data_IF_706710075670
#
_entry.id   IF_706710075670
#
_cell.length_a   1.000
_cell.length_b   1.000
_cell.length_c   1.000
_cell.angle_alpha   90.00
_cell.angle_beta   90.00
_cell.angle_gamma   90.00
#
_symmetry.space_group_name_H-M   'P 1'
#
loop_
_entity.id
_entity.type
_entity.pdbx_description
1 polymer ?
#
# COMPACT_ATOMS: atom_id res chain seq x y z
N UNK A 1 -1.66 2.26 16.27
CA UNK A 1 0.06 2.30 15.29
C UNK A 1 0.20 3.65 15.55
N UNK A 2 1.99 3.82 15.42
CA UNK A 2 2.42 4.99 15.61
C UNK A 2 2.85 5.37 14.12
N UNK A 3 2.46 6.34 13.70
CA UNK A 3 2.32 6.90 12.00
C UNK A 3 3.40 8.20 11.62
N UNK A 4 3.75 8.47 11.06
CA UNK A 4 4.42 9.58 10.81
C UNK A 4 3.48 10.50 10.89
N UNK A 5 3.89 12.07 11.32
CA UNK A 5 2.83 12.92 11.02
C UNK A 5 2.48 13.39 9.45
N UNK A 6 3.55 13.06 8.38
CA UNK A 6 3.53 13.25 7.25
C UNK A 6 2.70 12.34 6.55
N UNK A 7 2.67 10.72 6.73
CA UNK A 7 1.98 10.17 6.45
C UNK A 7 0.66 9.69 5.84
N UNK A 8 0.40 9.93 4.36
CA UNK A 8 -0.73 9.90 3.61
C UNK A 8 -2.20 8.60 4.02
N UNK A 9 -3.01 8.49 4.80
CA UNK A 9 -3.78 7.39 5.13
C UNK A 9 -5.20 7.24 4.63
N UNK A 10 -5.25 5.80 4.14
CA UNK A 10 -6.42 5.44 2.83
C UNK A 10 -7.11 4.84 4.05
N UNK A 11 -8.13 4.30 3.94
CA UNK A 11 -9.14 3.32 4.78
C UNK A 11 -10.62 3.31 4.42
N UNK A 12 -11.00 2.00 3.51
CA UNK A 12 -12.03 1.77 2.70
C UNK A 12 -13.05 1.67 4.21
N UNK A 13 -14.31 2.35 4.21
CA UNK A 13 -15.04 1.80 4.55
C UNK A 13 -15.85 3.46 6.10
N UNK A 14 -14.99 4.01 6.27
CA UNK A 14 -15.24 5.28 7.27
C UNK A 14 -14.69 4.42 8.73
N UNK A 15 -13.88 3.96 9.08
CA UNK A 15 -13.64 3.60 10.16
C UNK A 15 -12.45 3.98 10.30
N UNK A 16 -12.24 4.02 12.04
CA UNK A 16 -10.52 4.75 12.36
C UNK A 16 -9.52 3.75 12.24
N UNK A 17 -8.48 4.33 12.55
CA UNK A 17 -7.54 3.40 12.58
C UNK A 17 -6.55 2.25 13.12
N UNK A 18 -7.07 2.58 14.45
CA UNK A 18 -6.89 1.47 15.16
C UNK A 18 -7.74 0.39 15.10
N UNK A 19 -8.84 0.36 14.53
CA UNK A 19 -9.81 -0.19 13.81
C UNK A 19 -9.59 -1.27 12.87
N UNK A 20 -8.99 -0.36 11.85
CA UNK A 20 -8.52 -1.30 10.26
C UNK A 20 -7.14 -1.88 10.67
N UNK A 21 -6.01 -1.18 11.79
CA UNK A 21 -5.03 -2.09 11.59
C UNK A 21 -5.17 -3.49 12.32
N UNK A 22 -6.15 -3.30 13.15
CA UNK A 22 -6.94 -4.87 13.81
C UNK A 22 -7.28 -5.77 13.09
N UNK A 23 -7.75 -5.62 11.85
CA UNK A 23 -8.36 -6.31 11.11
C UNK A 23 -7.19 -6.87 9.89
N UNK A 24 -6.18 -6.38 10.04
CA UNK A 24 -5.18 -6.50 8.86
C UNK A 24 -5.09 -8.20 9.38
N UNK A 25 -4.98 -8.89 8.11
CA UNK A 25 -4.27 -10.38 7.88
C UNK A 25 -3.59 -10.37 7.00
N UNK A 26 -3.68 -9.84 6.46
CA UNK A 26 -1.95 -9.58 4.99
C UNK A 26 -1.31 -8.09 5.23
N UNK A 27 -0.19 -8.05 5.14
CA UNK A 27 0.47 -6.67 5.50
C UNK A 27 1.56 -7.05 4.13
N UNK A 28 1.83 -5.77 3.60
CA UNK A 28 3.17 -6.11 2.48
C UNK A 28 3.35 -4.34 2.67
N UNK A 29 4.69 -4.60 2.64
CA UNK A 29 5.55 -3.18 3.10
C UNK A 29 6.90 -3.18 1.58
N UNK A 30 5.90 -2.02 0.85
CA UNK A 30 6.98 -1.56 -0.22
C UNK A 30 7.68 -0.20 -0.41
N UNK A 31 8.97 -0.62 -0.56
CA UNK A 31 9.35 1.10 -1.27
C UNK A 31 8.57 2.01 -2.38
N UNK A 32 8.07 1.73 -3.51
CA UNK A 32 7.45 2.71 -4.31
C UNK A 32 6.28 2.27 -4.20
N UNK A 33 5.11 2.61 -5.47
CA UNK A 33 4.02 2.47 -5.73
C UNK A 33 3.82 1.34 -6.27
N UNK A 34 4.42 0.53 -7.11
CA UNK A 34 4.25 -0.27 -7.79
C UNK A 34 4.52 -1.75 -7.50
N UNK A 35 5.53 -1.83 -6.18
CA UNK A 35 5.87 -2.54 -5.40
C UNK A 35 5.25 -3.83 -4.73
N UNK A 36 4.29 -3.39 -3.97
CA UNK A 36 2.61 -3.96 -3.54
C UNK A 36 1.80 -4.80 -4.83
N UNK A 37 1.95 -4.16 -5.83
CA UNK A 37 1.02 -4.51 -6.71
C UNK A 37 1.73 -5.28 -7.37
N UNK A 38 2.79 -5.66 -7.93
CA UNK A 38 3.78 -6.90 -8.22
C UNK A 38 4.16 -7.64 -7.11
N UNK A 39 4.71 -7.53 -6.47
CA UNK A 39 5.65 -8.74 -5.84
C UNK A 39 4.44 -8.96 -4.40
N UNK A 40 3.57 -8.66 -3.93
CA UNK A 40 2.23 -8.88 -2.81
C UNK A 40 0.65 -9.35 -3.64
N UNK A 41 0.48 -9.18 -5.17
CA UNK A 41 -0.22 -9.57 -5.84
C UNK A 41 -1.00 -10.90 -5.10
N UNK A 42 -0.30 -11.96 -4.79
CA UNK A 42 -0.81 -13.06 -4.25
C UNK A 42 -1.61 -12.83 -2.59
N UNK A 43 -0.97 -11.97 -2.18
CA UNK A 43 -1.97 -11.40 -0.55
C UNK A 43 -3.14 -10.63 -1.16
N UNK A 44 -2.58 -9.77 -1.71
CA UNK A 44 -3.95 -8.71 -2.46
C UNK A 44 -5.41 -9.84 -2.88
N UNK A 45 -4.65 -10.82 -3.85
CA UNK A 45 -5.60 -11.91 -4.79
C UNK A 45 -6.41 -12.51 -3.30
N UNK A 46 -5.78 -13.14 -2.82
CA UNK A 46 -6.61 -13.81 -0.88
C UNK A 46 -6.98 -13.18 -0.37
N UNK A 47 -7.48 -11.66 0.02
CA UNK A 47 -8.21 -11.01 0.37
C UNK A 47 -8.97 -10.69 -0.39
N UNK A 48 -9.16 -10.46 -1.63
CA UNK A 48 -10.60 -9.80 -2.27
C UNK A 48 -11.17 -10.37 -2.40
N UNK A 49 -12.43 -10.10 -1.92
CA UNK A 49 -13.70 -9.99 -1.55
C UNK A 49 -14.13 -10.93 -0.52
N UNK A 50 -13.19 -11.21 0.16
CA UNK A 50 -13.21 -12.19 1.81
C UNK A 50 -13.73 -11.53 2.79
N UNK A 51 -14.59 -11.71 3.31
CA UNK A 51 -15.22 -11.12 4.95
C UNK A 51 -14.52 -11.42 6.18
N UNK A 52 -13.24 -12.06 5.96
CA UNK A 52 -12.67 -12.03 7.17
C UNK A 52 -11.03 -12.06 6.97
N UNK A 53 -10.94 -11.73 5.77
CA UNK A 53 -9.59 -11.39 5.12
C UNK A 53 -8.88 -10.08 4.58
N UNK A 54 -8.17 -9.49 5.15
CA UNK A 54 -8.18 -7.97 4.88
C UNK A 54 -6.27 -7.41 4.70
N UNK A 55 -5.70 -6.81 3.91
CA UNK A 55 -5.03 -6.15 3.52
C UNK A 55 -4.35 -5.15 3.62
N UNK A 56 -3.22 -4.68 4.02
CA UNK A 56 -2.82 -3.88 4.24
C UNK A 56 -1.35 -3.23 3.41
N UNK A 57 -1.28 -2.46 2.59
CA UNK A 57 -0.26 -1.86 2.00
C UNK A 57 0.60 -0.85 2.98
N UNK A 58 1.61 -0.59 2.88
CA UNK A 58 2.63 0.37 3.38
C UNK A 58 3.34 0.92 2.13
N UNK A 59 3.63 1.86 1.35
CA UNK A 59 4.81 2.27 0.55
C UNK A 59 5.11 3.54 1.35
N UNK A 60 6.18 2.84 1.44
CA UNK A 60 7.89 3.62 2.41
C UNK A 60 8.13 5.12 1.63
N UNK A 61 7.91 4.98 0.23
CA UNK A 61 8.30 6.18 -0.49
C UNK A 61 8.01 6.61 -1.63
N UNK A 62 8.12 7.74 -2.33
CA UNK A 62 6.75 8.06 -3.54
C UNK A 62 7.63 7.93 -4.94
N UNK A 63 8.84 6.86 -4.86
CA UNK A 63 9.25 6.21 -6.02
C UNK A 63 10.16 7.48 -6.59
N UNK A 64 9.66 8.27 -6.60
CA UNK A 64 10.12 9.73 -7.22
C UNK A 64 11.76 9.62 -7.91
N UNK A 65 13.12 8.43 -7.14
CA UNK A 65 14.40 8.25 -7.80
C UNK A 65 14.19 7.39 -9.22
N UNK A 66 12.93 6.61 -8.91
CA UNK A 66 12.83 6.14 -10.36
C UNK A 66 13.63 6.43 -11.73
N UNK A 67 13.78 5.63 -12.31
CA UNK A 67 15.19 6.65 -13.17
C UNK A 67 14.23 6.45 -14.81
N UNK A 68 13.85 7.49 -14.51
CA UNK A 68 13.32 8.19 -16.05
C UNK A 68 13.47 8.40 -16.99
N UNK A 69 14.49 7.28 -17.20
CA UNK A 69 15.29 7.94 -18.63
C UNK A 69 14.67 7.03 -19.71
N UNK A 70 15.55 7.20 -20.93
CA UNK A 70 14.53 7.19 -22.13
C UNK A 70 13.47 7.46 -22.49
N UNK A 71 12.57 6.57 -22.95
CA UNK A 71 10.70 7.20 -23.60
C UNK A 71 9.76 7.92 -22.58
N UNK A 72 10.38 7.66 -21.21
CA UNK A 72 9.48 8.35 -20.60
C UNK A 72 10.33 9.59 -19.34
N UNK A 73 11.43 9.97 -19.90
CA UNK A 73 11.88 10.95 -19.34
C UNK A 73 11.50 12.01 -19.40
N UNK A 74 10.61 12.26 -19.96
CA UNK A 74 9.45 13.77 -20.19
C UNK A 74 7.96 13.45 -19.35
N UNK A 75 7.90 12.73 -18.93
CA UNK A 75 6.52 11.99 -18.11
C UNK A 75 6.04 12.63 -16.91
N UNK A 76 5.59 13.15 -16.44
CA UNK A 76 5.41 13.92 -14.82
C UNK A 76 4.15 13.04 -14.11
#
# INVERSE_FOLDING_TARGET
>A
MKLNDNTDIFIPGNIDLDEAVSRTTHLAIGAHQDDIEIMAYHGIASCYRQVDKWFSGVTVTDGSGSPRSGEYADYT
#
